data_IF_208262667355
#
_entry.id   IF_208262667355
#
_cell.length_a   1.000
_cell.length_b   1.000
_cell.length_c   1.000
_cell.angle_alpha   90.00
_cell.angle_beta   90.00
_cell.angle_gamma   90.00
#
_symmetry.space_group_name_H-M   'P 1'
#
loop_
_entity.id
_entity.type
_entity.pdbx_description
1 polymer ?
#
# COMPACT_ATOMS: atom_id res chain seq x y z
N UNK A 1 4.15 -11.86 10.90
CA UNK A 1 4.85 -12.60 11.47
C UNK A 1 5.04 -12.92 13.18
N UNK A 2 4.85 -13.99 13.82
CA UNK A 2 4.97 -14.46 14.99
C UNK A 2 5.93 -13.85 16.18
N UNK A 3 5.13 -13.82 17.28
CA UNK A 3 6.81 -13.01 17.91
C UNK A 3 7.91 -14.16 18.12
N UNK A 4 7.80 -15.25 17.84
CA UNK A 4 8.86 -15.90 17.93
C UNK A 4 9.88 -16.05 16.74
N UNK A 5 9.23 -15.85 15.63
CA UNK A 5 9.73 -15.29 14.13
C UNK A 5 10.19 -13.91 14.00
N UNK A 6 9.95 -12.87 14.87
CA UNK A 6 10.88 -11.73 15.01
C UNK A 6 11.93 -11.93 16.26
N UNK A 7 11.58 -12.35 17.54
CA UNK A 7 13.03 -12.39 18.23
C UNK A 7 14.15 -13.45 17.63
N UNK A 8 13.71 -13.94 16.36
CA UNK A 8 15.19 -14.84 15.83
C UNK A 8 15.27 -14.12 15.02
N UNK A 9 14.57 -13.20 14.44
CA UNK A 9 15.22 -11.99 13.08
C UNK A 9 16.24 -11.35 13.80
N UNK A 10 15.66 -10.55 14.76
CA UNK A 10 16.65 -10.17 16.03
C UNK A 10 17.88 -10.41 16.43
N UNK A 11 17.73 -11.86 16.70
CA UNK A 11 19.03 -12.37 17.24
C UNK A 11 19.67 -12.95 16.00
N UNK A 12 19.84 -13.20 15.00
CA UNK A 12 20.05 -13.79 13.75
C UNK A 12 20.79 -12.30 12.19
N UNK A 13 20.21 -11.36 13.23
CA UNK A 13 20.03 -10.04 12.36
C UNK A 13 19.86 -10.04 11.05
N UNK A 14 19.28 -11.39 10.30
CA UNK A 14 18.76 -11.71 9.06
C UNK A 14 17.93 -12.62 8.46
N UNK A 15 16.68 -12.85 8.01
CA UNK A 15 15.72 -14.05 7.62
C UNK A 15 15.90 -14.01 6.32
N UNK A 16 15.44 -15.83 5.83
CA UNK A 16 15.02 -15.39 4.34
C UNK A 16 13.86 -15.64 4.67
N UNK A 17 13.21 -14.62 3.16
CA UNK A 17 12.36 -14.42 2.56
C UNK A 17 12.20 -14.42 1.40
N UNK A 18 11.04 -15.23 0.98
CA UNK A 18 10.86 -15.39 -0.72
C UNK A 18 10.60 -13.66 -1.30
N UNK A 19 11.68 -13.99 -1.85
CA UNK A 19 11.45 -12.58 -3.08
C UNK A 19 10.94 -12.70 -4.61
N UNK A 20 9.23 -12.49 -4.59
CA UNK A 20 8.38 -13.07 -5.87
C UNK A 20 9.30 -12.38 -7.17
N UNK A 21 10.19 -11.41 -6.92
CA UNK A 21 10.10 -11.21 -8.51
C UNK A 21 11.68 -11.40 -8.98
N UNK A 22 12.32 -12.52 -7.95
CA UNK A 22 13.67 -13.03 -7.98
C UNK A 22 12.93 -14.81 -8.06
N UNK A 23 11.95 -14.69 -7.46
CA UNK A 23 11.54 -16.28 -7.50
C UNK A 23 12.35 -17.01 -6.52
N UNK A 24 13.41 -16.94 -5.51
CA UNK A 24 13.89 -16.87 -4.67
C UNK A 24 13.99 -16.78 -3.00
N UNK A 25 14.30 -17.54 -2.30
CA UNK A 25 14.60 -16.81 -0.71
C UNK A 25 15.71 -15.66 -0.73
N UNK A 26 15.59 -14.49 -0.46
CA UNK A 26 16.66 -13.77 -0.19
C UNK A 26 16.55 -13.14 1.10
N UNK A 27 18.30 -13.11 2.03
CA UNK A 27 17.97 -12.77 3.36
C UNK A 27 17.40 -11.00 3.29
N UNK A 28 16.90 -10.83 4.55
CA UNK A 28 16.49 -9.63 4.73
C UNK A 28 16.93 -8.87 6.38
N UNK A 29 17.60 -8.37 6.10
CA UNK A 29 18.18 -7.59 7.04
C UNK A 29 17.36 -6.92 8.05
N UNK A 30 17.09 -7.35 9.39
CA UNK A 30 16.62 -6.61 10.87
C UNK A 30 16.40 -5.56 11.01
N UNK A 31 17.62 -4.83 10.17
CA UNK A 31 17.66 -3.23 9.97
C UNK A 31 15.90 -2.41 8.74
N UNK A 32 15.86 -3.52 8.64
CA UNK A 32 14.29 -3.03 7.70
C UNK A 32 13.35 -2.57 8.82
N UNK A 33 13.17 -3.35 9.90
CA UNK A 33 11.97 -3.38 10.84
C UNK A 33 12.88 -2.17 11.40
N UNK A 34 13.86 -1.92 12.17
CA UNK A 34 14.18 -0.50 12.77
C UNK A 34 14.37 0.39 12.16
N UNK A 35 14.26 0.28 10.64
CA UNK A 35 13.97 1.92 9.66
C UNK A 35 12.78 1.97 9.79
N UNK A 36 11.75 1.43 9.61
CA UNK A 36 10.20 1.36 9.52
C UNK A 36 9.48 2.21 10.91
N UNK A 37 10.37 1.52 12.25
CA UNK A 37 9.57 2.38 13.33
C UNK A 37 10.02 4.08 13.57
N UNK A 38 10.90 4.44 12.16
CA UNK A 38 11.37 5.67 12.29
C UNK A 38 10.22 6.52 11.51
N UNK A 39 9.07 5.75 10.65
CA UNK A 39 8.34 6.37 10.04
C UNK A 39 6.90 6.17 10.74
N UNK A 40 5.86 7.19 10.40
CA UNK A 40 4.23 6.84 11.07
C UNK A 40 4.33 5.12 10.46
N UNK A 41 3.20 4.59 11.56
CA UNK A 41 2.51 3.54 11.17
C UNK A 41 1.72 3.52 10.19
N UNK A 42 0.88 4.52 9.87
CA UNK A 42 0.08 4.87 8.56
C UNK A 42 0.79 5.76 7.48
N UNK A 43 0.54 5.95 6.32
CA UNK A 43 0.77 7.26 5.54
C UNK A 43 -0.06 8.58 6.29
N UNK A 44 0.45 9.51 5.83
CA UNK A 44 -0.64 10.83 6.08
C UNK A 44 -0.94 11.73 5.28
N UNK A 45 -1.13 11.21 3.53
CA UNK A 45 -1.26 12.63 2.81
C UNK A 45 -1.73 13.24 2.57
N UNK A 46 -1.26 14.59 2.85
CA UNK A 46 -2.16 16.32 2.27
C UNK A 46 -2.74 16.32 1.23
N UNK A 47 -2.45 15.19 0.39
CA UNK A 47 -3.57 16.06 -1.17
C UNK A 47 -4.16 14.80 -1.50
N UNK A 48 -5.23 15.07 -1.76
CA UNK A 48 -6.72 14.49 -2.45
C UNK A 48 -5.98 13.18 -2.47
N UNK A 49 -6.40 11.90 -2.42
CA UNK A 49 -6.32 10.69 -1.94
C UNK A 49 -7.48 9.63 -2.98
N UNK A 50 -7.16 9.16 -3.22
CA UNK A 50 -8.28 7.76 -3.80
C UNK A 50 -8.04 6.20 -3.67
N UNK A 51 -8.47 6.07 -2.23
CA UNK A 51 -8.32 4.70 -1.45
C UNK A 51 -9.12 3.57 -2.23
N UNK A 52 -8.56 2.59 -2.43
CA UNK A 52 -9.28 1.40 -2.90
C UNK A 52 -8.80 -0.12 -1.94
N UNK A 53 -9.99 -0.50 -1.17
CA UNK A 53 -10.24 -1.60 -0.31
C UNK A 53 -10.08 -2.74 -1.37
N UNK A 54 -10.20 -4.06 -0.82
CA UNK A 54 -10.94 -5.32 -1.18
C UNK A 54 -11.64 -5.42 -0.20
N UNK A 55 -13.30 -5.90 -0.48
CA UNK A 55 -14.18 -6.35 0.76
C UNK A 55 -13.85 -7.59 1.37
N UNK A 56 -12.84 -8.48 0.80
CA UNK A 56 -12.82 -9.56 1.05
C UNK A 56 -11.29 -10.08 1.45
N UNK A 57 -10.41 -8.82 1.97
CA UNK A 57 -9.35 -8.67 2.16
C UNK A 57 -8.90 -8.97 3.57
N UNK A 58 -8.36 -10.29 3.36
CA UNK A 58 -8.13 -10.84 5.08
C UNK A 58 -6.07 -10.18 5.34
N UNK A 59 -5.26 -9.57 4.86
CA UNK A 59 -4.30 -9.53 5.26
C UNK A 59 -4.60 -7.59 6.15
N UNK A 60 -5.05 -7.12 5.14
CA UNK A 60 -5.71 -5.78 5.87
C UNK A 60 -7.29 -5.55 6.07
N UNK A 61 -7.83 -5.34 7.45
CA UNK A 61 -9.25 -5.31 7.83
C UNK A 61 -10.02 -3.90 6.83
N UNK A 62 -11.11 -4.13 6.31
CA UNK A 62 -11.89 -3.14 5.71
C UNK A 62 -11.73 -2.05 6.57
N UNK A 63 -12.40 -2.23 7.62
CA UNK A 63 -12.53 -1.36 8.83
C UNK A 63 -11.25 -0.38 9.45
N UNK A 64 -10.03 -0.90 9.01
CA UNK A 64 -9.04 -0.35 8.79
C UNK A 64 -8.76 0.97 7.96
N UNK A 65 -9.26 0.54 7.04
CA UNK A 65 -9.17 1.48 5.48
C UNK A 65 -10.23 2.49 5.48
N UNK A 66 -11.43 2.23 6.54
CA UNK A 66 -12.39 3.11 6.50
C UNK A 66 -12.28 4.28 7.54
N UNK A 67 -11.87 3.68 8.67
CA UNK A 67 -11.15 4.64 9.48
C UNK A 67 -10.01 5.13 8.98
N UNK A 68 -8.95 4.97 8.09
CA UNK A 68 -7.93 5.84 7.26
C UNK A 68 -8.22 6.59 6.66
N UNK A 69 -9.44 6.47 6.05
CA UNK A 69 -10.38 7.31 4.58
C UNK A 69 -11.17 8.28 5.58
N UNK A 70 -12.13 8.02 6.58
CA UNK A 70 -12.69 8.81 7.58
C UNK A 70 -11.85 10.11 7.85
N UNK A 71 -10.58 9.95 8.28
CA UNK A 71 -9.57 10.64 8.78
C UNK A 71 -9.56 11.98 8.22
N UNK A 72 -9.60 12.56 7.02
CA UNK A 72 -9.21 13.53 6.18
C UNK A 72 -10.30 13.40 4.80
N UNK A 73 -11.39 14.49 5.06
CA UNK A 73 -12.60 14.59 3.90
C UNK A 73 -11.80 14.50 2.44
N UNK A 74 -10.29 14.98 2.34
CA UNK A 74 -10.25 14.64 0.75
C UNK A 74 -9.90 13.49 0.33
N UNK A 75 -10.13 12.48 1.31
CA UNK A 75 -10.26 10.86 1.24
C UNK A 75 -11.15 10.43 0.64
N UNK A 76 -10.97 9.84 -0.90
CA UNK A 76 -12.34 8.96 -1.23
C UNK A 76 -11.78 7.73 -1.26
N UNK A 77 -12.42 6.96 -0.42
CA UNK A 77 -13.11 5.41 -0.45
C UNK A 77 -14.11 4.40 -1.58
N UNK A 78 -12.48 3.56 -2.47
CA UNK A 78 -13.85 2.93 -3.06
C UNK A 78 -13.46 1.26 -2.97
N UNK A 79 -14.82 0.40 -2.03
CA UNK A 79 -14.92 -0.67 -1.63
C UNK A 79 -15.12 -1.57 -2.76
N UNK A 80 -14.37 -2.67 -3.09
CA UNK A 80 -14.22 -3.46 -4.78
C UNK A 80 -14.73 -4.58 -3.60
N UNK A 81 -15.57 -5.90 -4.88
CA UNK A 81 -15.78 -7.12 -4.49
C UNK A 81 -14.43 -7.85 -4.81
N UNK A 82 -13.50 -7.81 -4.28
CA UNK A 82 -12.18 -8.34 -4.28
C UNK A 82 -11.27 -8.70 -2.83
N UNK A 83 -10.59 -8.97 -3.32
CA UNK A 83 -9.39 -10.12 -1.92
C UNK A 83 -8.48 -9.01 -1.89
N UNK A 84 -7.25 -9.42 -1.54
CA UNK A 84 -5.88 -8.02 -1.00
C UNK A 84 -5.19 -7.33 -2.37
N UNK A 85 -5.00 -8.38 -3.54
CA UNK A 85 -4.34 -8.09 -4.41
C UNK A 85 -4.85 -7.60 -5.51
N UNK A 86 -6.51 -7.31 -5.32
CA UNK A 86 -7.08 -6.26 -6.46
C UNK A 86 -6.99 -6.50 -8.24
N UNK A 87 -5.89 -7.93 -8.32
CA UNK A 87 -5.48 -8.21 -9.63
C UNK A 87 -6.80 -8.28 -10.45
N UNK A 88 -8.02 -8.71 -9.82
CA UNK A 88 -9.06 -9.25 -10.35
C UNK A 88 -9.96 -8.39 -11.03
N UNK A 89 -9.55 -6.67 -10.50
CA UNK A 89 -10.88 -6.09 -10.56
C UNK A 89 -10.23 -4.21 -10.98
N UNK A 90 -8.76 -4.81 -11.73
CA UNK A 90 -8.35 -3.64 -12.51
C UNK A 90 -9.08 -2.70 -13.24
N UNK A 91 -9.82 -3.18 -14.05
CA UNK A 91 -10.70 -2.21 -15.17
C UNK A 91 -11.80 -1.93 -14.07
N UNK A 92 -12.37 -2.10 -13.27
CA UNK A 92 -13.12 -1.35 -12.27
C UNK A 92 -12.21 -0.25 -11.53
N UNK A 93 -11.41 -0.50 -11.02
CA UNK A 93 -10.24 0.34 -10.84
C UNK A 93 -9.77 1.89 -11.48
N UNK A 94 -9.38 1.28 -13.31
CA UNK A 94 -9.33 2.24 -13.89
C UNK A 94 -10.28 3.20 -14.14
N UNK A 95 -11.38 3.00 -14.03
CA UNK A 95 -12.74 3.93 -13.92
C UNK A 95 -12.78 4.86 -13.02
N UNK A 96 -12.24 4.04 -11.85
CA UNK A 96 -12.71 5.79 -11.17
C UNK A 96 -10.98 6.08 -10.27
N UNK A 97 -10.01 5.67 -11.66
CA UNK A 97 -8.63 6.22 -11.28
C UNK A 97 -8.71 7.76 -12.56
N UNK A 98 -9.53 7.04 -13.27
CA UNK A 98 -9.31 8.13 -14.68
C UNK A 98 -10.13 9.89 -13.91
N UNK A 99 -11.10 9.72 -13.80
CA UNK A 99 -12.24 10.59 -13.53
C UNK A 99 -11.67 11.28 -11.89
N UNK A 100 -10.96 10.63 -11.16
CA UNK A 100 -10.01 11.13 -9.62
C UNK A 100 -9.38 11.85 -10.40
N UNK A 101 -8.36 12.02 -11.01
CA UNK A 101 -7.43 12.30 -11.61
C UNK A 101 -7.57 13.52 -12.42
N UNK A 102 -8.40 13.56 -13.70
CA UNK A 102 -8.34 14.83 -14.13
C UNK A 102 -9.32 15.39 -13.48
N UNK A 103 -9.86 15.80 -11.94
CA UNK A 103 -10.63 16.68 -11.05
C UNK A 103 -9.12 18.01 -10.46
N UNK A 104 -8.14 17.26 -10.33
CA UNK A 104 -6.64 17.90 -10.54
C UNK A 104 -5.98 18.04 -11.30
N UNK A 105 -6.22 18.11 -12.83
CA UNK A 105 -5.58 18.36 -14.07
C UNK A 105 -4.94 17.10 -14.20
N UNK A 106 -3.76 17.02 -15.35
CA UNK A 106 -2.76 16.26 -16.00
C UNK A 106 -2.00 17.62 -15.28
N UNK A 107 -0.68 16.53 -14.78
CA UNK A 107 0.90 17.52 -14.56
C UNK A 107 0.60 18.15 -16.02
N UNK A 108 1.16 19.36 -15.92
CA UNK A 108 1.23 20.38 -17.48
C UNK A 108 2.52 19.33 -17.66
N UNK A 109 2.91 18.48 -18.72
CA UNK A 109 4.02 17.99 -19.46
C UNK A 109 4.63 18.70 -19.67
N UNK A 110 5.83 18.49 -19.05
CA UNK A 110 7.14 19.39 -19.32
C UNK A 110 7.08 19.51 -20.95
N UNK A 111 7.43 21.09 -21.48
CA UNK A 111 7.33 20.62 -22.52
C UNK A 111 8.66 20.35 -23.53
N UNK A 112 8.51 19.34 -24.48
CA UNK A 112 9.82 19.16 -24.89
C UNK A 112 10.73 20.52 -24.93
N UNK A 113 11.89 19.87 -24.59
CA UNK A 113 13.42 21.07 -24.50
C UNK A 113 13.30 21.71 -26.29
N UNK A 114 13.37 23.16 -26.64
CA UNK A 114 13.69 23.18 -27.88
C UNK A 114 14.87 22.82 -28.36
#
# INVERSE_FOLDING_TARGET
MGRAALARWRAEGTIPVHHYGHGREVPLDIGLLDDARRYPGEPDPDVPTLVFAGRHDDAVPLAAVERFAAARPARELVVLDAGHELTEVLEPMWAHILPFLRRFGTPAGRPPAA
#
